data_IF_623266535621
#
_entry.id   IF_623266535621
#
_cell.length_a   1.000
_cell.length_b   1.000
_cell.length_c   1.000
_cell.angle_alpha   90.00
_cell.angle_beta   90.00
_cell.angle_gamma   90.00
#
_symmetry.space_group_name_H-M   'P 1'
#
loop_
_entity.id
_entity.type
_entity.pdbx_description
1 polymer ?
#
# COMPACT_ATOMS: atom_id res chain seq x y z
N UNK A 1 -14.31 4.72 2.58
CA UNK A 1 -12.66 4.67 1.85
C UNK A 1 -12.84 4.01 0.42
N UNK A 2 -13.51 2.77 0.20
CA UNK A 2 -12.91 1.61 -0.97
C UNK A 2 -13.70 2.66 -2.45
N UNK A 3 -14.31 3.55 -2.35
CA UNK A 3 -15.52 4.53 -3.19
C UNK A 3 -14.55 5.15 -3.92
N UNK A 4 -13.73 6.12 -3.41
CA UNK A 4 -12.84 6.91 -3.60
C UNK A 4 -11.52 6.50 -4.21
N UNK A 5 -10.90 5.38 -3.89
CA UNK A 5 -10.05 5.03 -5.29
C UNK A 5 -10.83 4.30 -6.70
N UNK A 6 -11.29 3.83 -6.72
CA UNK A 6 -12.54 3.15 -7.84
C UNK A 6 -12.49 4.67 -8.93
N UNK A 7 -13.10 5.78 -8.48
CA UNK A 7 -13.21 7.06 -9.42
C UNK A 7 -12.08 7.85 -9.68
N UNK A 8 -10.82 7.48 -8.78
CA UNK A 8 -9.76 8.05 -9.65
C UNK A 8 -9.00 7.20 -10.33
N UNK A 9 -9.27 6.07 -10.54
CA UNK A 9 -8.39 4.99 -11.21
C UNK A 9 -9.33 5.37 -12.60
N UNK A 10 -10.46 5.15 -12.25
CA UNK A 10 -11.44 5.58 -13.67
C UNK A 10 -10.91 6.92 -14.63
N UNK A 11 -10.85 7.67 -14.07
CA UNK A 11 -10.82 9.31 -13.99
C UNK A 11 -9.36 9.39 -14.58
N UNK A 12 -8.10 8.56 -14.16
CA UNK A 12 -7.57 8.29 -14.51
C UNK A 12 -6.79 7.59 -15.98
N UNK A 13 -7.57 6.81 -15.66
CA UNK A 13 -7.50 5.58 -17.22
C UNK A 13 -8.44 6.14 -18.20
N UNK A 14 -9.51 6.61 -18.03
CA UNK A 14 -10.21 7.42 -19.05
C UNK A 14 -9.51 9.20 -19.42
N UNK A 15 -8.73 8.91 -19.15
CA UNK A 15 -7.75 10.32 -20.02
C UNK A 15 -6.87 9.79 -20.59
N UNK A 16 -6.21 8.91 -19.97
CA UNK A 16 -5.11 7.99 -20.57
C UNK A 16 -5.67 7.49 -21.83
N UNK A 17 -6.57 7.22 -21.86
CA UNK A 17 -7.74 6.46 -23.22
C UNK A 17 -8.15 7.66 -24.29
N UNK A 18 -8.38 8.87 -23.60
CA UNK A 18 -8.15 9.98 -24.30
C UNK A 18 -7.30 10.46 -24.86
N UNK A 19 -6.39 10.53 -24.33
CA UNK A 19 -4.86 11.04 -25.42
C UNK A 19 -4.54 10.01 -26.12
N UNK A 20 -4.81 8.65 -26.33
CA UNK A 20 -4.37 7.56 -27.28
C UNK A 20 -5.41 7.24 -28.27
N UNK A 21 -6.62 7.79 -28.37
CA UNK A 21 -7.40 8.05 -29.42
C UNK A 21 -6.77 9.31 -30.04
N UNK A 22 -6.68 10.41 -29.46
CA UNK A 22 -5.57 11.87 -30.60
C UNK A 22 -4.14 11.22 -30.75
N UNK A 23 -3.81 10.16 -30.65
CA UNK A 23 -2.50 9.55 -30.77
C UNK A 23 -2.67 8.49 -31.74
N UNK A 24 -3.82 8.09 -31.88
CA UNK A 24 -4.26 7.28 -33.06
C UNK A 24 -5.06 7.61 -34.58
N UNK A 25 -4.81 9.23 -34.06
CA UNK A 25 -4.81 9.83 -35.86
C UNK A 25 -3.79 10.59 -36.22
N UNK A 26 -2.46 10.38 -35.16
CA UNK A 26 -0.96 10.51 -36.13
C UNK A 26 -0.62 9.09 -37.41
N UNK A 27 -1.67 9.24 -37.96
CA UNK A 27 -1.07 8.32 -39.37
C UNK A 27 0.70 8.66 -40.04
N UNK A 28 0.94 9.77 -39.56
CA UNK A 28 2.55 10.12 -40.00
C UNK A 28 3.52 9.89 -38.65
N UNK A 29 3.92 8.81 -38.44
CA UNK A 29 4.82 8.84 -37.32
C UNK A 29 6.04 9.89 -38.11
N UNK A 30 6.41 10.56 -36.68
CA UNK A 30 7.24 11.25 -36.48
C UNK A 30 8.53 10.87 -37.43
N UNK A 31 8.92 9.94 -37.43
CA UNK A 31 10.28 9.35 -38.32
C UNK A 31 9.47 9.31 -39.98
N UNK A 32 8.47 8.97 -40.56
CA UNK A 32 7.82 9.24 -41.90
C UNK A 32 8.05 11.15 -42.22
N UNK A 33 7.83 12.16 -40.97
CA UNK A 33 7.49 13.31 -41.50
C UNK A 33 9.12 13.70 -41.84
N UNK A 34 10.38 13.19 -41.07
CA UNK A 34 11.67 13.73 -41.88
C UNK A 34 12.13 12.65 -42.72
N UNK A 35 11.64 11.41 -42.76
CA UNK A 35 11.61 11.04 -43.86
C UNK A 35 12.05 11.48 -45.10
N UNK A 36 10.56 11.97 -45.04
CA UNK A 36 9.49 12.26 -46.37
C UNK A 36 10.36 13.53 -46.94
N UNK A 37 10.64 14.63 -45.81
CA UNK A 37 11.83 15.69 -45.68
C UNK A 37 13.28 15.75 -46.30
N UNK A 38 13.84 14.70 -45.81
CA UNK A 38 14.79 14.31 -46.33
C UNK A 38 14.87 13.78 -47.63
N UNK A 39 14.45 13.12 -48.23
CA UNK A 39 14.07 12.40 -49.32
C UNK A 39 13.86 13.71 -50.11
N UNK A 40 12.74 14.16 -50.04
CA UNK A 40 12.28 15.81 -51.07
C UNK A 40 13.90 16.52 -51.42
N UNK A 41 14.89 16.84 -50.00
CA UNK A 41 15.84 17.43 -50.03
C UNK A 41 17.13 17.18 -51.24
N UNK A 42 16.96 15.70 -51.02
CA UNK A 42 18.31 14.90 -51.31
C UNK A 42 17.65 14.96 -52.84
N UNK A 43 16.10 14.71 -53.48
CA UNK A 43 15.16 14.91 -54.72
C UNK A 43 15.63 15.90 -54.73
N UNK A 44 15.37 17.33 -54.61
CA UNK A 44 15.90 18.06 -54.81
C UNK A 44 17.32 18.94 -55.30
N UNK A 45 18.04 18.35 -54.59
CA UNK A 45 19.61 18.30 -54.82
C UNK A 45 20.41 17.53 -56.02
N UNK A 46 19.44 16.73 -55.86
CA UNK A 46 19.51 15.74 -57.69
C UNK A 46 19.18 16.32 -58.62
N UNK A 47 18.30 16.64 -58.35
CA UNK A 47 17.46 17.39 -59.58
C UNK A 47 18.00 18.96 -59.82
N UNK A 48 18.82 19.65 -58.88
CA UNK A 48 19.92 20.92 -59.13
C UNK A 48 20.96 20.42 -59.65
N UNK A 49 21.52 19.36 -59.58
CA UNK A 49 23.06 19.16 -60.14
C UNK A 49 22.79 18.55 -61.38
N UNK A 50 21.83 18.49 -62.26
CA UNK A 50 21.48 18.05 -63.50
C UNK A 50 21.31 19.51 -64.18
N UNK A 51 21.27 20.11 -63.75
CA UNK A 51 21.07 22.25 -64.27
C UNK A 51 22.16 22.28 -64.25
N UNK A 52 22.90 22.96 -63.08
CA UNK A 52 24.14 23.65 -62.53
C UNK A 52 24.45 23.61 -61.13
N UNK A 53 25.90 23.10 -61.10
CA UNK A 53 26.83 22.67 -59.91
C UNK A 53 26.65 24.36 -58.70
N UNK A 54 26.56 25.16 -59.16
CA UNK A 54 26.64 26.26 -58.75
C UNK A 54 25.17 26.55 -57.56
N UNK A 55 24.47 26.25 -58.47
CA UNK A 55 22.91 26.03 -57.85
C UNK A 55 22.78 25.11 -56.25
N UNK A 56 23.50 24.27 -56.70
CA UNK A 56 23.90 22.70 -55.32
C UNK A 56 24.60 23.48 -54.05
N UNK A 57 25.25 24.40 -54.97
CA UNK A 57 26.14 25.34 -53.14
C UNK A 57 25.17 26.20 -53.00
N UNK A 58 24.05 27.02 -53.61
CA UNK A 58 23.43 27.97 -53.20
C UNK A 58 22.15 27.22 -52.29
N UNK A 59 21.91 26.23 -52.71
CA UNK A 59 20.95 25.49 -51.89
C UNK A 59 21.30 24.77 -50.83
N UNK A 60 22.52 24.24 -50.38
CA UNK A 60 23.15 23.92 -49.77
C UNK A 60 23.25 25.26 -48.66
N UNK A 61 24.05 26.34 -48.96
CA UNK A 61 23.80 27.01 -48.12
C UNK A 61 22.65 27.82 -47.36
N UNK A 62 21.65 27.63 -48.13
CA UNK A 62 20.40 27.89 -47.73
C UNK A 62 19.96 27.58 -46.33
N UNK A 63 20.37 25.95 -47.09
CA UNK A 63 19.74 24.85 -45.86
C UNK A 63 20.50 24.80 -44.52
N UNK A 64 21.64 25.25 -44.33
CA UNK A 64 22.33 25.51 -43.33
C UNK A 64 21.51 26.36 -42.77
N UNK A 65 21.45 27.97 -43.57
CA UNK A 65 20.70 28.90 -42.58
C UNK A 65 19.47 28.09 -42.20
N UNK A 66 18.68 27.61 -43.19
CA UNK A 66 17.64 27.27 -42.53
C UNK A 66 17.15 26.20 -41.46
N UNK A 67 18.51 25.94 -41.78
CA UNK A 67 18.65 24.74 -40.18
C UNK A 67 18.82 25.45 -38.96
N UNK A 68 19.85 26.60 -38.91
CA UNK A 68 19.95 26.91 -37.70
C UNK A 68 18.82 28.10 -37.40
N UNK A 69 17.71 28.69 -38.13
CA UNK A 69 16.61 29.47 -38.23
C UNK A 69 16.01 28.54 -37.18
N UNK A 70 15.47 27.38 -38.19
CA UNK A 70 14.41 26.77 -37.61
C UNK A 70 14.92 25.93 -36.34
N UNK A 71 16.13 25.81 -35.30
CA UNK A 71 16.50 25.35 -34.28
C UNK A 71 16.41 26.97 -33.31
N UNK A 72 16.90 28.09 -34.00
CA UNK A 72 16.73 28.99 -33.06
C UNK A 72 15.43 29.84 -32.84
N UNK A 73 14.66 29.58 -33.77
CA UNK A 73 13.38 30.77 -34.10
C UNK A 73 12.16 29.90 -34.46
N UNK A 74 12.25 28.76 -34.61
CA UNK A 74 11.08 27.51 -35.09
C UNK A 74 11.04 28.07 -36.27
N UNK A 75 9.49 28.04 -35.99
CA UNK A 75 8.33 28.70 -37.88
C UNK A 75 8.58 30.18 -38.03
N UNK A 76 9.05 30.78 -36.89
CA UNK A 76 9.31 32.11 -37.18
C UNK A 76 10.59 32.33 -37.80
N UNK A 77 11.62 31.37 -37.68
CA UNK A 77 12.91 31.97 -38.18
C UNK A 77 12.73 31.06 -39.72
N UNK A 78 12.22 29.84 -39.85
CA UNK A 78 11.58 29.52 -40.95
C UNK A 78 11.25 30.16 -42.27
N UNK A 79 10.32 30.68 -41.78
CA UNK A 79 9.22 31.91 -42.36
C UNK A 79 10.42 33.19 -42.85
N UNK A 80 11.08 33.59 -42.40
CA UNK A 80 12.43 34.94 -42.13
C UNK A 80 13.04 34.22 -43.75
N UNK A 81 13.63 32.88 -43.17
CA UNK A 81 14.95 32.62 -44.84
C UNK A 81 13.86 32.10 -45.60
N UNK A 82 12.67 31.57 -45.67
CA UNK A 82 11.83 31.33 -47.23
C UNK A 82 11.77 32.64 -47.56
N UNK A 83 10.94 33.26 -46.68
CA UNK A 83 11.12 35.06 -47.59
C UNK A 83 12.69 35.73 -48.05
N UNK A 84 13.27 35.26 -47.38
CA UNK A 84 14.40 35.76 -48.36
C UNK A 84 15.16 35.16 -49.33
N UNK A 85 14.60 33.25 -49.54
CA UNK A 85 15.18 32.78 -50.48
C UNK A 85 14.58 32.90 -51.62
N UNK A 86 12.99 33.18 -51.88
CA UNK A 86 12.43 33.15 -52.81
C UNK A 86 12.87 34.45 -53.76
N UNK A 87 13.06 36.08 -53.45
CA UNK A 87 13.45 36.86 -54.02
C UNK A 87 14.80 36.62 -54.87
N UNK A 88 15.99 36.24 -53.72
CA UNK A 88 17.43 36.03 -53.99
C UNK A 88 17.31 35.14 -55.45
N UNK A 89 16.68 33.57 -55.10
CA UNK A 89 16.07 32.44 -55.81
C UNK A 89 15.93 32.98 -57.22
N UNK A 90 15.05 34.00 -57.38
CA UNK A 90 14.45 34.63 -58.46
C UNK A 90 15.16 35.25 -59.40
N UNK A 91 15.83 36.30 -58.73
CA UNK A 91 17.04 37.07 -59.37
C UNK A 91 17.81 36.24 -60.12
N UNK A 92 18.73 35.39 -59.46
CA UNK A 92 19.69 35.11 -60.04
C UNK A 92 19.58 33.60 -60.44
N UNK A 93 18.33 32.84 -60.93
CA UNK A 93 18.58 31.58 -61.67
C UNK A 93 16.95 31.52 -62.59
N UNK A 94 16.59 32.09 -62.28
CA UNK A 94 14.90 32.42 -63.31
C UNK A 94 15.33 32.23 -64.70
N UNK A 95 16.66 33.41 -65.03
CA UNK A 95 16.90 33.23 -66.44
C UNK A 95 18.26 32.27 -66.97
N UNK A 96 17.82 31.41 -66.40
CA UNK A 96 19.25 30.30 -66.53
C UNK A 96 18.73 29.16 -66.88
N UNK A 97 17.06 28.45 -66.55
CA UNK A 97 16.62 27.75 -66.55
C UNK A 97 15.93 27.67 -67.85
N UNK A 98 16.24 26.89 -68.67
CA UNK A 98 14.88 26.10 -70.18
C UNK A 98 13.54 26.34 -70.05
N UNK A 99 12.92 26.12 -68.45
CA UNK A 99 11.77 26.02 -68.11
C UNK A 99 11.43 26.47 -66.46
N UNK A 100 10.23 27.38 -66.68
CA UNK A 100 9.65 28.11 -66.09
C UNK A 100 8.74 27.64 -64.75
N UNK A 101 8.53 26.42 -65.03
CA UNK A 101 7.78 25.22 -64.70
C UNK A 101 8.82 24.28 -63.25
N UNK A 102 9.79 24.10 -64.32
CA UNK A 102 10.94 23.38 -63.45
C UNK A 102 11.89 24.06 -62.10
N UNK A 103 11.81 25.39 -62.37
CA UNK A 103 12.50 26.67 -61.59
C UNK A 103 11.83 26.37 -60.13
N UNK A 104 10.34 26.93 -60.57
CA UNK A 104 9.04 27.24 -59.74
C UNK A 104 9.08 25.80 -58.87
N UNK A 105 8.85 24.69 -59.80
CA UNK A 105 8.69 23.30 -58.92
C UNK A 105 10.29 23.43 -57.95
N UNK A 106 11.00 23.23 -58.39
CA UNK A 106 12.83 23.09 -57.24
C UNK A 106 12.40 24.09 -55.97
N UNK A 107 12.64 25.34 -56.09
CA UNK A 107 11.70 26.43 -55.36
C UNK A 107 10.44 25.98 -54.59
N UNK A 108 9.84 25.30 -55.05
CA UNK A 108 8.25 24.90 -53.95
C UNK A 108 8.81 24.05 -53.51
N UNK A 109 9.37 22.42 -54.13
CA UNK A 109 9.67 21.06 -53.45
C UNK A 109 11.15 21.80 -51.97
N UNK A 110 11.69 22.88 -52.05
CA UNK A 110 12.61 23.07 -51.38
C UNK A 110 12.12 23.59 -50.01
N UNK A 111 11.61 24.58 -50.12
CA UNK A 111 10.03 25.27 -49.28
C UNK A 111 9.53 24.87 -48.63
N UNK A 112 9.14 23.82 -49.13
CA UNK A 112 8.04 22.43 -48.32
C UNK A 112 8.57 21.40 -47.87
N UNK A 113 9.88 21.12 -48.52
CA UNK A 113 10.47 20.19 -47.67
C UNK A 113 11.27 20.49 -46.29
N UNK A 114 11.44 21.56 -46.17
CA UNK A 114 12.35 22.49 -45.04
C UNK A 114 11.00 22.72 -44.10
N UNK A 115 9.77 23.13 -44.79
CA UNK A 115 8.53 23.73 -44.14
C UNK A 115 7.99 22.37 -43.42
N UNK A 116 8.00 21.25 -44.05
CA UNK A 116 7.71 19.84 -43.13
C UNK A 116 8.73 19.28 -42.01
N UNK A 117 10.03 19.98 -42.69
CA UNK A 117 10.89 19.66 -41.45
C UNK A 117 11.05 20.05 -40.15
N UNK A 118 10.48 21.67 -40.28
CA UNK A 118 10.66 22.74 -39.38
C UNK A 118 9.18 22.02 -37.90
N UNK A 119 8.18 21.52 -38.71
CA UNK A 119 6.85 21.19 -38.11
C UNK A 119 7.51 20.16 -37.33
N UNK A 120 8.54 19.18 -37.83
CA UNK A 120 8.85 17.58 -37.43
C UNK A 120 9.94 18.76 -36.03
N UNK A 121 10.42 19.36 -36.38
CA UNK A 121 11.33 20.16 -34.94
C UNK A 121 10.60 20.29 -33.71
N UNK A 122 9.40 21.38 -34.17
CA UNK A 122 8.65 21.91 -33.17
C UNK A 122 7.78 20.57 -32.52
N UNK A 123 7.04 19.92 -32.99
CA UNK A 123 6.23 18.07 -32.57
C UNK A 123 7.21 17.73 -31.19
N UNK A 124 8.41 17.38 -31.74
CA UNK A 124 9.32 16.95 -31.17
C UNK A 124 9.51 17.63 -29.70
N UNK A 125 9.98 19.21 -30.10
CA UNK A 125 10.03 20.08 -28.71
C UNK A 125 8.97 20.05 -27.90
N UNK A 126 8.14 20.25 -28.56
CA UNK A 126 6.54 20.31 -28.02
C UNK A 126 6.24 18.64 -26.96
N UNK A 127 6.47 17.81 -27.72
CA UNK A 127 6.23 16.33 -27.03
C UNK A 127 7.33 16.30 -26.02
N UNK A 128 8.54 17.01 -25.98
CA UNK A 128 9.80 16.78 -25.04
C UNK A 128 9.09 17.22 -23.89
N UNK A 129 8.41 18.62 -23.96
CA UNK A 129 8.26 19.51 -23.23
C UNK A 129 6.66 19.15 -22.47
N UNK A 130 6.25 18.15 -22.75
CA UNK A 130 5.27 17.96 -22.35
C UNK A 130 5.27 16.71 -21.45
N UNK A 131 6.21 15.72 -21.80
CA UNK A 131 6.84 14.85 -21.13
C UNK A 131 7.08 15.36 -20.07
N UNK A 132 8.38 16.35 -20.14
CA UNK A 132 8.70 16.53 -18.70
C UNK A 132 8.25 17.09 -18.27
N UNK A 133 6.96 18.43 -18.23
CA UNK A 133 6.03 18.36 -17.29
C UNK A 133 4.88 17.14 -16.32
N UNK A 134 4.69 16.34 -17.41
CA UNK A 134 4.22 14.54 -16.20
C UNK A 134 5.44 14.77 -16.08
N UNK A 135 6.83 14.42 -16.13
CA UNK A 135 7.69 13.79 -15.29
C UNK A 135 7.48 14.74 -14.19
N UNK A 136 8.00 15.94 -13.63
CA UNK A 136 7.63 16.96 -12.91
C UNK A 136 6.98 16.59 -11.89
N UNK A 137 5.44 16.90 -12.68
CA UNK A 137 3.84 16.64 -11.73
C UNK A 137 4.30 14.92 -11.21
N UNK A 138 5.03 14.26 -11.63
CA UNK A 138 4.59 12.78 -10.78
C UNK A 138 5.69 12.47 -9.94
N UNK A 139 7.08 13.51 -10.37
CA UNK A 139 8.02 13.73 -9.17
C UNK A 139 7.68 14.44 -7.65
N UNK A 140 6.61 15.35 -7.95
CA UNK A 140 5.93 15.88 -6.64
C UNK A 140 5.03 15.11 -6.36
N UNK A 141 4.55 14.44 -7.02
CA UNK A 141 3.49 13.84 -5.85
C UNK A 141 4.05 12.59 -5.65
N UNK A 142 5.21 11.76 -5.76
CA UNK A 142 6.08 11.26 -5.62
C UNK A 142 7.00 11.65 -4.10
N UNK A 143 6.73 12.68 -4.45
CA UNK A 143 7.85 13.54 -2.98
C UNK A 143 6.63 13.71 -1.77
N UNK A 144 5.84 14.42 -2.45
CA UNK A 144 4.88 14.39 -1.67
C UNK A 144 4.21 13.29 -0.48
N UNK A 145 4.30 12.10 -1.24
CA UNK A 145 3.63 10.92 -1.14
C UNK A 145 4.36 10.11 0.10
N UNK A 146 6.19 10.36 -0.47
CA UNK A 146 6.87 9.90 0.53
C UNK A 146 7.36 10.99 2.07
N UNK A 147 6.99 12.10 2.01
CA UNK A 147 7.11 12.88 2.98
C UNK A 147 5.91 12.63 3.85
N UNK A 148 4.65 12.39 3.27
CA UNK A 148 3.63 12.16 4.54
C UNK A 148 3.39 10.35 5.04
N UNK A 149 4.30 9.56 4.04
CA UNK A 149 4.68 8.38 4.69
C UNK A 149 6.08 8.20 5.76
N UNK A 150 6.66 9.04 5.55
CA UNK A 150 7.68 9.15 6.76
C UNK A 150 7.18 9.80 7.74
N UNK A 151 6.68 11.14 7.80
CA UNK A 151 5.90 11.57 8.59
C UNK A 151 4.86 10.84 9.58
N UNK A 152 3.83 9.90 9.00
CA UNK A 152 2.84 8.98 9.19
C UNK A 152 3.75 7.53 10.22
N UNK A 153 4.95 7.44 9.51
CA UNK A 153 6.05 6.73 10.68
C UNK A 153 6.45 6.70 11.59
N UNK A 154 6.78 8.09 11.75
CA UNK A 154 7.51 8.81 12.98
C UNK A 154 6.18 9.09 13.74
N UNK A 155 5.03 9.64 13.20
CA UNK A 155 3.91 9.96 14.33
C UNK A 155 3.85 8.21 15.01
N UNK A 156 3.68 7.08 14.14
CA UNK A 156 3.48 6.38 14.96
C UNK A 156 4.54 5.21 15.37
N UNK A 157 5.63 5.90 15.56
CA UNK A 157 7.35 5.17 16.30
C UNK A 157 6.48 6.08 17.65
N UNK A 158 6.60 7.52 17.58
CA UNK A 158 6.11 8.09 18.59
C UNK A 158 4.89 7.19 19.41
N UNK A 159 4.32 7.20 18.91
CA UNK A 159 2.61 6.47 19.63
C UNK A 159 3.16 5.45 20.22
N UNK A 160 3.58 4.13 19.45
CA UNK A 160 5.03 3.32 20.39
C UNK A 160 5.42 3.20 21.08
N UNK A 161 5.99 4.21 21.37
CA UNK A 161 7.29 4.61 22.35
C UNK A 161 6.34 5.04 23.28
N UNK A 162 5.51 6.08 23.40
CA UNK A 162 4.61 6.56 24.61
C UNK A 162 3.81 5.07 25.26
N UNK A 163 3.11 3.90 24.23
CA UNK A 163 2.34 3.34 24.99
C UNK A 163 3.40 2.23 25.86
N UNK A 164 4.21 1.97 25.07
CA UNK A 164 5.69 1.18 25.65
C UNK A 164 5.89 1.40 27.36
N UNK A 165 6.22 2.92 27.31
CA UNK A 165 6.66 3.65 28.73
C UNK A 165 5.34 3.76 29.61
N UNK A 166 4.08 3.41 29.28
CA UNK A 166 2.59 3.30 29.42
C UNK A 166 2.73 2.30 30.07
N UNK A 167 3.25 1.23 29.16
CA UNK A 167 3.34 0.05 29.87
C UNK A 167 3.85 -0.76 30.58
N UNK A 168 4.84 -0.15 30.74
CA UNK A 168 6.22 -0.49 31.89
C UNK A 168 5.63 -0.26 33.21
N UNK A 169 5.18 1.57 33.08
CA UNK A 169 4.81 2.21 34.29
C UNK A 169 3.59 1.67 34.92
N UNK A 170 2.40 0.85 34.34
CA UNK A 170 1.50 0.29 34.51
C UNK A 170 1.87 -1.30 35.27
N UNK A 171 2.64 -1.68 34.26
CA UNK A 171 3.45 -2.71 35.31
C UNK A 171 4.24 -3.30 36.53
N UNK A 172 4.78 -1.96 37.04
CA UNK A 172 5.88 -1.75 37.80
C UNK A 172 4.70 -1.18 39.07
N UNK A 173 3.10 -0.60 38.90
CA UNK A 173 2.47 -0.13 39.88
C UNK A 173 1.86 -1.66 39.98
N UNK A 174 1.43 -2.59 39.15
CA UNK A 174 1.08 -3.78 39.33
C UNK A 174 2.11 -4.76 40.39
N UNK A 175 3.04 -4.70 40.23
CA UNK A 175 3.67 -5.18 41.06
C UNK A 175 3.96 -5.05 42.63
N UNK A 176 3.85 -3.63 42.68
CA UNK A 176 3.48 -2.40 44.06
C UNK A 176 2.56 -3.07 44.66
N UNK A 177 1.53 -3.16 43.94
CA UNK A 177 0.27 -3.78 44.27
C UNK A 177 0.07 -4.87 44.74
N UNK A 178 0.99 -5.71 44.28
CA UNK A 178 1.17 -7.38 44.56
C UNK A 178 2.10 -7.53 45.81
N UNK A 179 3.22 -6.24 45.84
CA UNK A 179 3.56 -6.32 47.12
C UNK A 179 2.86 -6.16 48.19
N UNK A 180 2.05 -5.05 48.18
CA UNK A 180 1.14 -4.82 49.23
C UNK A 180 -0.17 -5.81 49.53
N UNK A 181 -0.68 -6.89 48.50
CA UNK A 181 -1.12 -7.73 48.94
C UNK A 181 -0.99 -8.89 49.38
N UNK A 182 0.30 -9.06 49.33
CA UNK A 182 1.35 -10.07 49.77
C UNK A 182 1.32 -10.14 51.20
N UNK A 183 1.87 -8.48 51.90
CA UNK A 183 2.17 -7.82 53.09
C UNK A 183 0.88 -8.00 53.82
N UNK A 184 -0.21 -7.52 53.24
CA UNK A 184 -1.89 -7.72 53.56
C UNK A 184 -1.61 -9.02 54.29
N UNK A 185 -1.78 -10.29 53.40
CA UNK A 185 -2.28 -11.14 52.95
C UNK A 185 -0.97 -12.08 54.37
N UNK A 186 -0.21 -11.71 54.70
CA UNK A 186 0.71 -12.14 55.83
C UNK A 186 0.14 -11.28 56.98
N UNK A 187 0.03 -10.20 56.89
CA UNK A 187 -0.89 -9.44 58.20
C UNK A 187 -2.24 -10.66 58.88
N UNK A 188 -2.95 -10.82 57.84
CA UNK A 188 -3.93 -11.14 57.86
C UNK A 188 -3.97 -12.73 58.86
N UNK A 189 -2.85 -13.11 58.33
CA UNK A 189 -2.55 -15.15 58.56
C UNK A 189 -1.70 -14.79 60.04
N UNK A 190 -0.89 -13.61 60.76
CA UNK A 190 -0.92 -13.05 61.96
C UNK A 190 -1.91 -12.55 62.60
N UNK A 191 -3.24 -12.14 62.46
CA UNK A 191 -4.07 -11.71 62.97
C UNK A 191 -4.73 -12.50 63.36
N UNK A 192 -4.87 -13.86 62.48
CA UNK A 192 -5.69 -15.18 62.72
C UNK A 192 -5.05 -16.26 63.47
N UNK A 193 -3.78 -16.25 63.65
CA UNK A 193 -2.59 -16.68 64.44
C UNK A 193 -3.25 -15.91 66.04
N UNK A 194 -3.42 -14.41 66.19
CA UNK A 194 -3.14 -14.05 67.52
C UNK A 194 -4.80 -14.63 68.06
N UNK A 195 -5.99 -14.32 67.22
CA UNK A 195 -7.42 -14.65 67.77
C UNK A 195 -7.30 -16.01 68.38
N UNK A 196 -6.46 -16.88 67.46
CA UNK A 196 -6.55 -18.51 67.74
C UNK A 196 -5.92 -18.42 69.26
N UNK A 197 -4.61 -18.15 69.58
CA UNK A 197 -4.15 -17.97 70.83
C UNK A 197 -5.43 -17.23 72.04
N UNK A 198 -5.58 -16.18 71.73
CA UNK A 198 -6.76 -15.75 72.54
C UNK A 198 -7.87 -16.44 72.53
N UNK A 199 -8.37 -17.00 71.43
CA UNK A 199 -9.51 -18.20 71.70
C UNK A 199 -8.76 -19.31 73.01
N UNK A 200 -7.78 -19.68 72.78
CA UNK A 200 -7.05 -20.80 73.55
C UNK A 200 -7.27 -20.23 74.97
N UNK A 201 -6.53 -19.14 75.03
CA UNK A 201 -6.51 -18.35 76.23
C UNK A 201 -7.91 -18.25 77.48
N UNK A 202 -9.23 -17.70 76.17
CA UNK A 202 -10.13 -17.67 77.00
C UNK A 202 -10.98 -18.94 77.30
N UNK A 203 -10.62 -20.04 76.63
CA UNK A 203 -11.02 -21.81 77.03
C UNK A 203 -10.01 -22.18 78.36
N UNK A 204 -9.08 -21.76 78.24
CA UNK A 204 -8.20 -21.93 79.55
C UNK A 204 -8.20 -20.91 80.87
N UNK A 205 -9.01 -19.80 80.63
CA UNK A 205 -9.64 -19.31 81.86
C UNK A 205 -11.15 -20.10 82.49
N UNK A 206 -11.79 -20.15 81.42
CA UNK A 206 -12.94 -20.85 81.70
C UNK A 206 -12.90 -21.96 81.99
N UNK A 207 -11.89 -22.81 81.68
CA UNK A 207 -11.95 -24.09 82.73
C UNK A 207 -11.12 -23.89 84.08
N UNK A 208 -10.20 -23.41 84.25
CA UNK A 208 -10.09 -22.21 85.54
C UNK A 208 -11.18 -22.35 86.47
N UNK A 209 -11.95 -20.99 85.74
CA UNK A 209 -12.84 -20.24 86.73
C UNK A 209 -13.87 -21.39 87.05
N UNK A 210 -14.58 -23.06 85.84
CA UNK A 210 -14.89 -23.90 86.06
C UNK A 210 -14.34 -24.56 87.12
N UNK A 211 -13.19 -24.92 87.40
CA UNK A 211 -12.39 -25.75 88.34
C UNK A 211 -12.79 -24.87 89.86
N UNK A 212 -12.73 -23.81 89.82
CA UNK A 212 -12.51 -22.61 90.91
C UNK A 212 -13.70 -22.81 91.34
N UNK A 213 -14.86 -22.30 90.62
CA UNK A 213 -16.30 -22.74 91.23
C UNK A 213 -16.54 -23.93 91.47
N UNK A 214 -16.56 -25.11 90.86
CA UNK A 214 -16.30 -26.54 91.81
C UNK A 214 -15.93 -26.75 92.93
N UNK A 215 -14.86 -26.04 93.15
CA UNK A 215 -14.17 -25.83 94.35
C UNK A 215 -14.76 -25.28 94.94
N UNK A 216 -15.32 -24.15 94.82
CA UNK A 216 -16.04 -23.15 95.87
C UNK A 216 -17.59 -24.12 96.30
N UNK A 217 -17.94 -24.52 95.52
CA UNK A 217 -19.03 -25.06 95.63
C UNK A 217 -18.89 -26.31 96.46
N UNK A 218 -18.01 -27.03 96.30
CA UNK A 218 -17.39 -28.25 97.21
C UNK A 218 -16.89 -27.57 98.50
N UNK A 219 -16.47 -26.61 98.36
CA UNK A 219 -16.21 -26.03 100.12
C UNK A 219 -17.44 -25.38 100.81
N UNK A 220 -18.39 -25.07 100.08
CA UNK A 220 -19.65 -24.23 100.35
C UNK A 220 -20.62 -25.41 100.89
N UNK A 221 -20.88 -26.19 99.60
CA UNK A 221 -21.77 -27.55 99.78
C UNK A 221 -21.56 -28.71 100.72
N UNK A 222 -19.96 -29.02 101.12
CA UNK A 222 -19.35 -30.26 101.64
C UNK A 222 -18.31 -29.60 102.61
N UNK A 223 -19.31 -29.31 103.84
CA UNK A 223 -18.83 -29.86 105.25
C UNK A 223 -20.67 -29.48 105.91
N UNK A 224 -21.32 -30.55 105.59
CA UNK A 224 -22.98 -30.74 106.63
C UNK A 224 -22.75 -30.38 107.66
N UNK A 225 -22.02 -29.88 108.68
CA UNK A 225 -21.45 -29.96 109.77
C UNK A 225 -20.94 -29.31 110.75
N UNK A 226 -21.02 -27.45 110.18
CA UNK A 226 -20.46 -26.55 110.76
C UNK A 226 -21.62 -25.33 110.37
N UNK A 227 -23.06 -24.65 111.09
CA UNK A 227 -23.54 -23.54 111.12
C UNK A 227 -22.75 -22.28 111.38
N UNK A 228 -21.96 -21.49 110.02
CA UNK A 228 -21.49 -20.36 110.37
C UNK A 228 -22.40 -19.34 109.17
N UNK A 229 -23.07 -18.57 109.77
CA UNK A 229 -23.57 -17.59 109.47
C UNK A 229 -24.27 -16.43 110.49
N UNK A 230 -23.65 -16.58 111.40
CA UNK A 230 -24.36 -15.69 113.03
C UNK A 230 -23.77 -14.59 112.65
N UNK A 231 -24.04 -13.63 112.14
CA UNK A 231 -23.32 -11.80 111.44
C UNK A 231 -24.40 -11.36 110.92
N UNK A 232 -25.80 -11.10 111.55
CA UNK A 232 -27.03 -9.78 111.37
C UNK A 232 -27.13 -9.88 113.02
N UNK A 233 -26.29 -9.46 113.28
CA UNK A 233 -26.63 -8.67 114.46
C UNK A 233 -25.70 -7.66 114.67
N UNK A 234 -26.93 -6.15 114.85
CA UNK A 234 -26.62 -4.82 115.21
C UNK A 234 -25.34 -4.60 116.08
N UNK A 235 -24.45 -3.43 115.52
CA UNK A 235 -23.44 -3.09 116.55
C UNK A 235 -23.37 -1.71 115.91
N UNK A 236 -23.74 -0.82 116.63
CA UNK A 236 -23.64 1.04 117.04
C UNK A 236 -22.29 0.65 116.82
N UNK A 237 -22.01 1.41 115.78
CA UNK A 237 -20.70 1.92 115.77
C UNK A 237 -20.82 3.87 115.35
N UNK A 238 -20.97 4.33 116.71
CA UNK A 238 -20.66 5.80 116.84
C UNK A 238 -19.51 5.78 116.27
N UNK A 239 -18.82 6.39 115.42
CA UNK A 239 -17.59 7.31 114.65
C UNK A 239 -17.78 8.62 115.18
N UNK A 240 -16.47 9.03 115.56
CA UNK A 240 -16.21 10.21 116.32
C UNK A 240 -15.99 11.41 115.02
N UNK A 241 -16.61 12.41 115.46
CA UNK A 241 -16.42 13.75 114.35
C UNK A 241 -15.32 14.05 113.50
N UNK A 242 -14.14 13.76 114.16
CA UNK A 242 -12.96 14.14 113.57
C UNK A 242 -11.92 13.18 112.23
N UNK A 243 -12.50 12.16 111.60
CA UNK A 243 -11.77 11.77 110.82
C UNK A 243 -12.61 11.93 109.01
N UNK A 244 -13.78 13.07 109.35
CA UNK A 244 -14.43 12.97 107.95
C UNK A 244 -14.10 13.87 106.87
N UNK A 245 -12.60 15.03 107.12
CA UNK A 245 -12.02 15.19 106.69
C UNK A 245 -10.54 14.07 105.34
N UNK A 246 -10.47 13.54 106.24
CA UNK A 246 -9.57 11.98 105.25
C UNK A 246 -10.43 11.76 104.23
N UNK A 247 -11.59 11.35 104.92
CA UNK A 247 -12.17 10.24 103.89
C UNK A 247 -12.44 11.19 102.46
N UNK A 248 -13.51 12.34 102.81
CA UNK A 248 -14.24 13.25 102.13
C UNK A 248 -13.10 13.86 101.04
N UNK A 249 -11.65 13.68 101.27
CA UNK A 249 -10.39 14.51 100.43
C UNK A 249 -10.05 12.97 99.84
N UNK A 250 -10.30 11.59 99.78
CA UNK A 250 -9.97 10.36 99.69
C UNK A 250 -11.57 10.03 98.28
N UNK A 251 -12.43 10.56 98.72
CA UNK A 251 -13.20 10.50 97.70
C UNK A 251 -13.25 11.50 96.92
N UNK A 252 -13.02 12.59 97.09
CA UNK A 252 -12.82 13.71 95.78
C UNK A 252 -11.53 13.31 95.00
N UNK A 253 -10.91 12.76 95.11
CA UNK A 253 -9.65 12.79 94.53
C UNK A 253 -9.77 10.85 93.65
N UNK A 254 -10.58 10.45 94.05
CA UNK A 254 -10.82 9.13 93.48
C UNK A 254 -12.18 9.79 91.97
N UNK A 255 -12.91 10.29 92.44
CA UNK A 255 -13.55 10.94 91.56
C UNK A 255 -13.43 11.90 90.55
N UNK A 256 -11.91 12.95 90.83
CA UNK A 256 -11.41 13.25 89.97
C UNK A 256 -10.47 12.06 89.13
N UNK A 257 -9.84 10.97 89.75
CA UNK A 257 -9.06 10.29 88.36
C UNK A 257 -10.65 9.45 87.66
N UNK A 258 -11.02 9.37 88.11
CA UNK A 258 -12.41 8.52 87.24
C UNK A 258 -12.65 8.95 86.25
N UNK A 259 -13.02 10.77 86.39
CA UNK A 259 -13.21 12.26 85.45
C UNK A 259 -12.20 11.80 84.88
N UNK A 260 -10.87 11.84 84.93
CA UNK A 260 -10.14 11.73 83.87
C UNK A 260 -9.56 10.56 82.96
N UNK A 261 -10.40 9.79 83.63
CA UNK A 261 -10.02 8.17 82.92
C UNK A 261 -11.30 8.23 81.89
N UNK A 262 -12.40 8.87 82.24
CA UNK A 262 -13.38 9.15 81.44
C UNK A 262 -12.90 9.70 80.40
N UNK A 263 -12.67 10.90 80.05
CA UNK A 263 -11.93 11.91 79.42
C UNK A 263 -11.43 11.62 78.75
N UNK A 264 -10.52 10.15 78.85
CA UNK A 264 -9.69 10.02 77.86
C UNK A 264 -9.88 9.04 77.03
N UNK A 265 -11.14 7.85 78.11
CA UNK A 265 -12.24 7.09 77.21
C UNK A 265 -12.79 7.87 76.11
N UNK A 266 -13.31 9.01 76.30
CA UNK A 266 -14.73 9.73 75.40
C UNK A 266 -13.07 10.18 74.77
N UNK A 267 -12.07 10.65 74.44
CA UNK A 267 -11.23 10.96 73.60
C UNK A 267 -10.65 9.71 72.73
N UNK A 268 -10.65 8.77 73.42
CA UNK A 268 -10.23 7.58 72.27
C UNK A 268 -11.63 6.93 71.39
N UNK A 269 -12.95 7.18 72.27
CA UNK A 269 -14.41 7.10 71.37
C UNK A 269 -14.69 7.53 70.09
N UNK A 270 -14.08 8.99 70.26
CA UNK A 270 -14.19 9.93 69.45
C UNK A 270 -12.82 9.82 68.12
N UNK A 271 -11.94 9.17 68.80
CA UNK A 271 -10.35 9.00 67.55
C UNK A 271 -10.86 7.47 66.82
N UNK A 272 -11.80 6.18 67.57
CA UNK A 272 -12.51 4.97 66.74
C UNK A 272 -13.10 5.70 66.19
N UNK A 273 -14.12 6.85 65.83
CA UNK A 273 -15.30 7.26 65.51
C UNK A 273 -14.73 8.22 63.94
N UNK A 274 -13.56 8.77 64.22
CA UNK A 274 -13.45 9.59 63.09
C UNK A 274 -12.38 8.26 61.74
N UNK A 275 -12.14 7.29 62.98
CA UNK A 275 -11.57 6.21 62.30
C UNK A 275 -12.42 5.49 60.98
N UNK A 276 -13.09 5.28 62.01
CA UNK A 276 -14.18 4.63 61.03
C UNK A 276 -14.90 5.18 60.14
N UNK A 277 -15.22 6.29 60.01
CA UNK A 277 -15.94 7.12 59.09
C UNK A 277 -14.85 7.02 58.06
N UNK A 278 -13.41 7.30 58.18
CA UNK A 278 -12.16 6.87 57.25
C UNK A 278 -12.46 5.88 56.26
N UNK A 279 -12.58 5.02 57.23
CA UNK A 279 -12.92 3.43 56.86
C UNK A 279 -13.86 3.29 55.67
N UNK A 280 -15.08 3.81 55.97
CA UNK A 280 -16.39 3.81 55.41
C UNK A 280 -15.96 4.13 53.98
N UNK A 281 -15.60 5.62 53.83
CA UNK A 281 -15.20 6.24 52.89
C UNK A 281 -14.40 5.52 51.83
N UNK A 282 -13.20 4.46 52.11
CA UNK A 282 -12.58 4.22 51.62
C UNK A 282 -13.21 2.88 50.82
N UNK A 283 -13.88 2.10 51.96
CA UNK A 283 -14.80 1.19 51.21
C UNK A 283 -15.83 1.48 49.95
N UNK A 284 -16.43 2.70 50.30
CA UNK A 284 -17.34 2.92 49.26
C UNK A 284 -16.47 3.82 48.05
N UNK A 285 -15.41 4.35 48.36
CA UNK A 285 -13.98 4.33 46.94
C UNK A 285 -13.64 3.08 46.22
N UNK A 286 -13.45 1.94 47.14
CA UNK A 286 -12.96 0.67 46.67
C UNK A 286 -14.47 0.23 45.65
N UNK A 287 -15.30 0.23 46.48
CA UNK A 287 -16.80 -0.06 46.07
C UNK A 287 -17.16 0.22 44.08
N UNK A 288 -16.74 1.87 43.71
CA UNK A 288 -16.90 2.53 42.53
C UNK A 288 -15.92 1.78 42.28
N UNK A 289 -14.97 1.49 42.21
CA UNK A 289 -13.13 0.69 41.71
C UNK A 289 -13.73 -0.16 40.86
N UNK A 290 -14.44 -1.09 41.90
CA UNK A 290 -14.52 -2.79 41.86
C UNK A 290 -15.93 -2.60 40.52
N UNK A 291 -16.86 -1.87 40.75
CA UNK A 291 -18.01 -1.53 39.77
C UNK A 291 -17.55 -1.24 38.10
N UNK A 292 -16.32 -0.12 38.13
CA UNK A 292 -15.72 0.52 37.20
C UNK A 292 -15.16 -0.60 36.12
N UNK A 293 -14.23 -1.72 37.20
CA UNK A 293 -13.42 -3.14 36.98
C UNK A 293 -14.43 -3.82 36.27
N UNK A 294 -15.92 -4.20 36.70
CA UNK A 294 -16.41 -4.87 35.97
C UNK A 294 -17.04 -4.32 34.38
N UNK A 295 -17.01 -3.17 34.59
CA UNK A 295 -18.10 -2.32 33.65
C UNK A 295 -16.80 -2.76 32.48
N UNK A 296 -15.90 -2.65 32.62
CA UNK A 296 -14.70 -2.41 31.65
C UNK A 296 -14.07 -3.76 31.41
N UNK A 297 -14.45 -4.99 31.94
CA UNK A 297 -14.38 -6.27 31.92
C UNK A 297 -15.33 -6.72 30.78
N UNK A 298 -16.92 -6.16 31.29
CA UNK A 298 -18.15 -6.01 29.75
C UNK A 298 -17.80 -5.80 28.67
N UNK A 299 -17.35 -4.48 28.55
CA UNK A 299 -16.48 -3.91 27.31
C UNK A 299 -15.30 -4.89 27.09
N UNK A 300 -14.71 -5.29 27.23
CA UNK A 300 -13.73 -6.05 26.74
C UNK A 300 -14.33 -7.34 26.58
N UNK A 301 -15.07 -8.02 26.57
CA UNK A 301 -15.61 -9.14 26.59
C UNK A 301 -16.99 -8.98 24.56
N UNK A 302 -17.38 -7.59 24.96
CA UNK A 302 -18.37 -7.41 23.82
C UNK A 302 -17.04 -6.87 22.78
N UNK A 303 -16.03 -6.26 23.38
CA UNK A 303 -14.52 -6.06 22.12
C UNK A 303 -14.19 -7.05 21.73
N UNK A 304 -14.08 -8.79 22.33
CA UNK A 304 -13.29 -10.09 22.05
C UNK A 304 -14.69 -10.25 20.85
N UNK A 305 -15.94 -10.01 21.51
CA UNK A 305 -16.80 -11.22 20.59
C UNK A 305 -16.45 -10.20 19.44
N UNK A 306 -16.38 -8.77 19.09
CA UNK A 306 -16.42 -7.88 17.49
C UNK A 306 -15.31 -8.39 17.18
N UNK A 307 -14.16 -8.52 17.87
CA UNK A 307 -12.97 -9.50 17.46
C UNK A 307 -13.68 -10.79 16.33
N UNK A 308 -13.63 -11.96 17.06
CA UNK A 308 -14.21 -13.41 16.40
C UNK A 308 -14.81 -12.65 15.18
N UNK A 309 -15.84 -11.87 15.43
CA UNK A 309 -16.84 -11.60 14.18
C UNK A 309 -15.88 -11.19 13.07
N UNK A 310 -14.79 -10.48 13.35
CA UNK A 310 -13.85 -10.09 11.88
C UNK A 310 -13.16 -10.92 11.72
N UNK A 311 -12.84 -12.26 12.21
CA UNK A 311 -12.16 -13.22 12.27
C UNK A 311 -12.35 -14.17 11.32
N UNK A 312 -13.84 -14.80 11.38
CA UNK A 312 -14.48 -15.16 10.90
C UNK A 312 -14.88 -14.90 9.45
N UNK A 313 -14.90 -13.44 9.23
CA UNK A 313 -15.24 -12.58 8.19
C UNK A 313 -14.33 -12.66 7.37
N UNK A 314 -12.90 -12.33 7.88
CA UNK A 314 -11.70 -12.80 6.98
C UNK A 314 -11.64 -13.94 6.48
N UNK A 315 -11.89 -15.05 7.63
CA UNK A 315 -11.46 -16.46 6.65
C UNK A 315 -12.57 -16.82 5.66
N UNK A 316 -13.95 -15.77 5.63
CA UNK A 316 -14.73 -16.56 4.40
C UNK A 316 -14.61 -15.54 3.53
N UNK A 317 -14.24 -14.03 3.29
CA UNK A 317 -13.28 -13.93 2.19
C UNK A 317 -12.29 -13.85 1.77
N UNK A 318 -10.97 -14.74 2.84
CA UNK A 318 -9.45 -15.57 2.37
C UNK A 318 -10.34 -16.56 1.67
N UNK A 319 -11.27 -17.92 1.98
CA UNK A 319 -12.33 -18.41 0.92
C UNK A 319 -12.67 -17.99 -0.32
N UNK A 320 -13.30 -16.94 -0.30
CA UNK A 320 -13.65 -16.36 -1.72
C UNK A 320 -12.28 -16.25 -2.63
N UNK A 321 -11.72 -15.40 -1.87
CA UNK A 321 -10.15 -14.75 -2.81
C UNK A 321 -9.51 -16.39 -3.39
N UNK A 322 -9.06 -17.44 -2.76
CA UNK A 322 -8.80 -18.91 -3.16
C UNK A 322 -10.05 -19.36 -4.01
N UNK A 323 -11.55 -19.28 -3.95
CA UNK A 323 -11.94 -19.80 -4.43
C UNK A 323 -11.57 -19.11 -6.17
N UNK A 324 -11.44 -17.88 -5.94
CA UNK A 324 -11.15 -17.10 -8.03
C UNK A 324 -10.25 -17.26 -8.01
N UNK A 325 -9.30 -17.06 -7.11
CA UNK A 325 -7.76 -17.89 -7.84
C UNK A 325 -7.46 -19.22 -8.34
N UNK A 326 -8.05 -19.97 -7.62
CA UNK A 326 -7.99 -21.49 -8.39
C UNK A 326 -9.24 -21.65 -9.20
N UNK A 327 -9.92 -20.79 -9.68
CA UNK A 327 -10.70 -20.71 -10.80
C UNK A 327 -9.41 -20.26 -12.05
N UNK A 328 -9.47 -19.25 -11.69
CA UNK A 328 -8.53 -18.16 -12.66
C UNK A 328 -7.24 -19.11 -13.20
N UNK A 329 -6.87 -19.66 -12.39
CA UNK A 329 -5.54 -20.93 -13.05
C UNK A 329 -5.86 -21.63 -13.43
N UNK A 330 -7.14 -22.36 -13.51
CA UNK A 330 -7.59 -23.38 -14.48
C UNK A 330 -8.28 -23.24 -15.65
N UNK A 331 -8.57 -21.86 -15.57
CA UNK A 331 -8.87 -21.28 -17.07
C UNK A 331 -7.79 -20.74 -17.95
N UNK A 332 -6.70 -20.42 -16.98
CA UNK A 332 -5.44 -19.85 -18.32
C UNK A 332 -4.80 -20.99 -18.51
N UNK A 333 -4.67 -21.91 -17.60
CA UNK A 333 -3.44 -22.98 -18.28
C UNK A 333 -4.41 -23.78 -18.90
N UNK A 334 -5.23 -23.81 -19.21
CA UNK A 334 -6.52 -24.51 -20.41
C UNK A 334 -6.09 -23.76 -22.09
N UNK A 335 -5.89 -22.27 -21.69
CA UNK A 335 -6.19 -21.76 -22.79
C UNK A 335 -4.23 -21.24 -23.34
N UNK A 336 -3.30 -21.44 -22.11
CA UNK A 336 -2.28 -21.07 -22.28
C UNK A 336 -1.73 -22.45 -23.36
N UNK A 337 -1.80 -23.62 -22.78
CA UNK A 337 -1.60 -25.11 -23.67
C UNK A 337 -2.06 -25.02 -25.65
N UNK A 338 -3.54 -24.48 -25.40
CA UNK A 338 -4.38 -24.42 -26.67
C UNK A 338 -3.47 -23.57 -27.10
N UNK A 339 -2.94 -22.52 -27.14
CA UNK A 339 -2.37 -21.49 -27.68
C UNK A 339 -0.89 -22.02 -28.32
N UNK A 340 -0.28 -22.87 -27.05
CA UNK A 340 1.22 -23.32 -27.54
C UNK A 340 0.85 -24.51 -28.35
N UNK A 341 0.01 -25.16 -28.60
CA UNK A 341 -0.55 -25.74 -29.39
C UNK A 341 -0.26 -25.25 -30.76
N UNK A 342 -1.32 -24.44 -31.05
CA UNK A 342 -1.70 -23.44 -32.14
C UNK A 342 -0.40 -23.03 -32.85
N UNK A 343 0.38 -22.21 -32.01
CA UNK A 343 1.55 -21.60 -32.60
C UNK A 343 2.41 -23.19 -33.49
N UNK A 344 2.28 -23.96 -32.31
CA UNK A 344 3.22 -25.37 -33.38
C UNK A 344 2.91 -26.07 -34.32
N UNK A 345 1.65 -26.25 -34.15
CA UNK A 345 1.01 -26.10 -35.92
C UNK A 345 1.14 -25.35 -36.63
N UNK A 346 0.97 -24.14 -36.38
CA UNK A 346 1.21 -22.99 -37.53
C UNK A 346 3.03 -22.85 -37.85
N UNK A 347 3.71 -23.09 -37.40
CA UNK A 347 5.19 -22.76 -37.27
C UNK A 347 5.58 -24.57 -38.33
N UNK A 348 4.82 -25.51 -37.74
CA UNK A 348 5.17 -26.78 -38.57
C UNK A 348 4.32 -26.60 -40.14
N UNK A 349 3.35 -25.61 -40.49
CA UNK A 349 2.85 -25.51 -41.88
C UNK A 349 3.78 -24.44 -42.41
N UNK A 350 4.31 -23.21 -41.81
CA UNK A 350 5.18 -22.92 -42.35
C UNK A 350 6.93 -23.25 -43.34
N UNK A 351 7.12 -24.39 -41.78
CA UNK A 351 8.19 -25.00 -42.42
C UNK A 351 7.98 -25.87 -43.80
N UNK A 352 6.70 -26.67 -43.97
CA UNK A 352 6.60 -27.67 -44.85
C UNK A 352 6.01 -26.95 -46.17
N UNK A 353 5.11 -25.53 -46.00
CA UNK A 353 4.86 -24.43 -46.99
C UNK A 353 6.49 -24.32 -47.41
N UNK A 354 7.69 -23.22 -46.68
CA UNK A 354 8.61 -22.66 -47.39
C UNK A 354 8.93 -24.08 -48.13
N UNK A 355 9.29 -25.88 -47.96
CA UNK A 355 9.74 -26.50 -48.43
C UNK A 355 9.53 -26.59 -49.64
N UNK A 356 7.92 -26.78 -49.88
CA UNK A 356 7.22 -26.68 -50.85
C UNK A 356 7.96 -25.50 -51.95
N UNK A 357 7.56 -24.38 -51.77
CA UNK A 357 8.02 -23.31 -52.31
C UNK A 357 9.72 -23.18 -52.64
N UNK A 358 10.54 -23.95 -52.06
CA UNK A 358 12.18 -24.14 -52.60
C UNK A 358 12.05 -25.32 -53.48
N UNK A 359 11.20 -26.49 -53.79
CA UNK A 359 11.08 -27.24 -54.54
C UNK A 359 10.29 -27.18 -55.98
N UNK A 360 9.40 -26.00 -55.55
CA UNK A 360 8.61 -25.64 -56.76
C UNK A 360 9.28 -24.32 -57.53
N UNK A 361 10.22 -23.66 -56.80
CA UNK A 361 11.72 -22.74 -57.39
C UNK A 361 13.05 -23.53 -58.03
N UNK A 362 12.88 -24.56 -57.68
CA UNK A 362 14.05 -25.80 -58.19
C UNK A 362 13.31 -26.17 -59.41
N UNK A 363 11.93 -26.87 -59.44
CA UNK A 363 11.46 -27.12 -61.02
C UNK A 363 11.52 -26.13 -61.51
N UNK A 364 11.09 -24.86 -61.03
CA UNK A 364 11.01 -23.69 -62.02
C UNK A 364 12.50 -23.08 -62.99
N UNK A 365 13.48 -23.05 -62.04
CA UNK A 365 15.14 -23.18 -62.66
C UNK A 365 15.63 -24.81 -63.58
N UNK A 366 15.02 -25.35 -63.15
CA UNK A 366 14.97 -26.81 -64.08
C UNK A 366 14.50 -26.48 -65.51
N UNK A 367 13.34 -26.12 -65.15
CA UNK A 367 12.56 -25.78 -66.85
C UNK A 367 13.28 -24.78 -67.24
N UNK A 368 13.49 -23.46 -66.90
CA UNK A 368 13.69 -22.41 -67.19
C UNK A 368 15.30 -23.33 -67.58
N UNK A 369 16.41 -23.51 -67.40
CA UNK A 369 17.52 -24.30 -67.97
C UNK A 369 17.22 -25.47 -68.89
N UNK A 370 16.41 -26.08 -69.04
CA UNK A 370 15.71 -27.10 -70.29
C UNK A 370 15.58 -26.13 -71.39
N UNK A 371 15.01 -24.68 -70.78
CA UNK A 371 14.28 -24.24 -71.76
C UNK A 371 15.25 -23.30 -72.61
N UNK A 372 15.72 -23.04 -71.61
CA UNK A 372 17.51 -22.20 -72.33
C UNK A 372 18.10 -23.34 -73.17
N UNK A 373 18.45 -24.01 -72.08
CA UNK A 373 19.11 -25.39 -73.85
C UNK A 373 18.18 -25.56 -74.92
N UNK A 374 17.18 -25.93 -74.84
CA UNK A 374 15.92 -26.24 -76.08
C UNK A 374 16.63 -24.86 -77.03
N UNK A 375 16.08 -23.50 -76.45
CA UNK A 375 16.56 -22.55 -76.69
C UNK A 375 17.18 -22.16 -78.05
N UNK A 376 18.48 -22.97 -77.05
CA UNK A 376 20.28 -22.71 -77.88
C UNK A 376 20.09 -24.42 -78.67
N UNK A 377 19.78 -25.03 -78.79
CA UNK A 377 19.45 -26.10 -79.40
C UNK A 377 18.62 -25.83 -80.63
N UNK A 378 17.89 -24.96 -80.87
CA UNK A 378 16.89 -24.29 -81.83
C UNK A 378 17.30 -22.93 -82.65
N UNK A 379 18.32 -22.37 -81.90
CA UNK A 379 19.15 -21.37 -82.55
C UNK A 379 20.23 -22.25 -83.52
N UNK A 380 20.42 -23.46 -83.52
CA UNK A 380 21.44 -24.11 -84.32
C UNK A 380 20.08 -25.26 -85.04
N UNK A 381 18.57 -25.22 -85.11
CA UNK A 381 18.13 -25.59 -86.40
C UNK A 381 16.94 -24.69 -85.97
N UNK A 382 16.27 -23.76 -87.35
CA UNK A 382 15.16 -23.36 -87.22
C UNK A 382 13.91 -23.99 -87.37
N UNK A 383 13.17 -24.00 -86.19
CA UNK A 383 12.06 -24.46 -85.76
C UNK A 383 11.15 -23.61 -84.82
N UNK A 384 9.74 -23.50 -84.81
CA UNK A 384 8.70 -22.78 -84.32
C UNK A 384 8.61 -23.12 -82.90
N UNK A 385 8.36 -22.64 -81.90
CA UNK A 385 8.09 -22.97 -80.59
C UNK A 385 6.54 -23.70 -80.08
N UNK A 386 6.37 -24.48 -79.50
CA UNK A 386 5.63 -25.37 -79.09
C UNK A 386 4.87 -24.54 -77.70
N UNK A 387 3.27 -23.91 -78.29
CA UNK A 387 2.59 -22.85 -77.94
C UNK A 387 2.19 -23.74 -76.14
N UNK A 388 2.17 -25.26 -75.93
CA UNK A 388 2.37 -25.72 -74.40
C UNK A 388 3.03 -25.14 -73.39
N UNK A 389 4.63 -24.66 -74.12
CA UNK A 389 5.31 -24.67 -72.91
C UNK A 389 5.32 -23.72 -71.85
N UNK A 390 5.05 -22.52 -73.10
CA UNK A 390 4.54 -21.09 -72.64
C UNK A 390 3.40 -21.73 -71.70
N UNK A 391 2.50 -21.81 -71.32
CA UNK A 391 1.03 -22.46 -70.86
C UNK A 391 1.91 -23.07 -69.51
N UNK A 392 2.74 -24.03 -69.66
CA UNK A 392 3.15 -24.66 -68.29
C UNK A 392 4.05 -23.28 -67.61
N UNK A 393 4.55 -22.66 -68.18
CA UNK A 393 5.29 -21.64 -67.61
C UNK A 393 4.17 -20.40 -66.64
N UNK A 394 3.45 -20.00 -67.67
CA UNK A 394 2.40 -19.50 -67.09
C UNK A 394 1.31 -19.94 -65.97
N UNK A 395 1.57 -21.10 -65.97
CA UNK A 395 0.53 -21.73 -64.71
C UNK A 395 1.13 -21.92 -63.38
N UNK A 396 2.85 -22.26 -63.69
CA UNK A 396 3.63 -22.33 -62.54
C UNK A 396 3.83 -20.58 -62.14
N UNK A 397 3.85 -19.80 -62.89
CA UNK A 397 3.90 -18.44 -62.31
C UNK A 397 2.35 -18.30 -61.50
N UNK A 398 1.41 -18.23 -62.04
CA UNK A 398 0.44 -18.35 -61.49
C UNK A 398 0.14 -18.83 -60.10
N UNK A 399 0.83 -19.69 -60.08
CA UNK A 399 0.73 -20.60 -58.80
C UNK A 399 1.92 -20.50 -57.29
N UNK A 400 2.80 -19.58 -58.11
CA UNK A 400 3.90 -18.84 -57.15
C UNK A 400 3.28 -17.85 -56.60
N UNK A 401 2.35 -16.77 -57.26
CA UNK A 401 1.51 -15.28 -57.30
C UNK A 401 0.66 -16.04 -56.01
N UNK A 402 -0.33 -16.86 -55.99
CA UNK A 402 -1.12 -17.64 -54.80
C UNK A 402 -0.43 -17.84 -54.16
N UNK A 403 1.01 -18.59 -53.76
CA UNK A 403 1.49 -18.89 -52.59
C UNK A 403 2.00 -17.96 -52.18
N UNK A 404 2.83 -16.89 -52.37
CA UNK A 404 3.18 -15.37 -52.29
C UNK A 404 2.09 -14.99 -51.24
N UNK A 405 1.16 -14.72 -51.69
CA UNK A 405 -0.67 -14.13 -50.84
C UNK A 405 -0.81 -14.71 -50.02
N UNK A 406 -1.02 -16.34 -49.85
CA UNK A 406 -1.34 -16.88 -49.10
C UNK A 406 -0.43 -16.85 -47.70
N UNK A 407 0.88 -16.59 -48.36
CA UNK A 407 2.36 -16.73 -46.71
C UNK A 407 1.80 -14.78 -46.46
N UNK A 408 1.72 -14.09 -47.29
CA UNK A 408 1.55 -12.38 -46.50
C UNK A 408 0.33 -12.34 -45.94
N UNK A 409 -0.96 -13.48 -46.16
CA UNK A 409 -2.35 -13.10 -44.93
C UNK A 409 -1.43 -13.76 -43.96
N UNK A 410 -1.27 -15.04 -43.74
CA UNK A 410 -1.05 -15.77 -42.91
C UNK A 410 0.26 -14.60 -41.63
N UNK A 411 1.09 -14.23 -42.44
CA UNK A 411 2.44 -13.41 -41.13
C UNK A 411 1.79 -12.22 -41.10
N UNK A 412 0.30 -11.32 -41.70
CA UNK A 412 -0.63 -10.46 -41.00
C UNK A 412 -1.39 -11.02 -40.04
N UNK A 413 -2.00 -12.51 -40.29
CA UNK A 413 -2.55 -12.96 -38.99
C UNK A 413 -1.85 -13.37 -37.52
N UNK A 414 -0.57 -13.61 -37.87
CA UNK A 414 0.30 -13.95 -36.81
C UNK A 414 1.19 -12.53 -36.20
N UNK A 415 0.87 -11.61 -36.81
CA UNK A 415 1.38 -10.19 -36.41
C UNK A 415 0.28 -9.84 -35.69
N UNK A 416 -0.98 -9.60 -36.06
CA UNK A 416 -2.36 -9.19 -35.45
C UNK A 416 -2.59 -10.10 -33.86
N UNK A 417 -2.47 -11.36 -33.99
CA UNK A 417 -2.55 -12.05 -32.81
C UNK A 417 -1.68 -11.90 -31.52
N UNK A 418 -0.25 -11.26 -31.63
CA UNK A 418 0.91 -10.86 -30.94
C UNK A 418 0.94 -9.19 -30.41
N UNK A 419 -0.21 -8.81 -31.20
CA UNK A 419 -0.04 -7.63 -30.60
C UNK A 419 -1.59 -6.76 -29.56
N UNK A 420 -2.33 -8.60 -29.50
CA UNK A 420 -3.32 -7.93 -28.47
C UNK A 420 -3.43 -8.62 -27.52
#
# INVERSE_FOLDING_TARGET
MHIFNKHLYYKIYRRLTQDSVVVKCRSFSLEWVFLSSIVLLFGGLACASLIDLALVCFLMLFSTLALIASLCGRFLGYGIISCLFFPIYYYNYFSICPSVLWSLGLACSFVLSWGIFSLGISLVIDERMDRQQQYDRLSEEHAGIRSSYDKAVHDKAVACEFLEKRAQSLESDLEKCRALLQESCKKQEHMALDFQILSDQKNSWLEDYALLHNEYVRLVAGDETTSVFSWVSKKEMSVDFQQQGEVAQTWTRILQEKDMKLTSLEESLEKERSLRESFERECLSLHSRVQEVVDLELRLDKLQSQLRQKDIELEQLQERIHGYVTSEKVSFDSQDKSYKMKYLQLREQFSAKAEALLAARKELFLVRENYLTLQKQEEDSLSFIDMNDIRIIERLLEYIENLEEEITSLEELVSHTLSQ
#
